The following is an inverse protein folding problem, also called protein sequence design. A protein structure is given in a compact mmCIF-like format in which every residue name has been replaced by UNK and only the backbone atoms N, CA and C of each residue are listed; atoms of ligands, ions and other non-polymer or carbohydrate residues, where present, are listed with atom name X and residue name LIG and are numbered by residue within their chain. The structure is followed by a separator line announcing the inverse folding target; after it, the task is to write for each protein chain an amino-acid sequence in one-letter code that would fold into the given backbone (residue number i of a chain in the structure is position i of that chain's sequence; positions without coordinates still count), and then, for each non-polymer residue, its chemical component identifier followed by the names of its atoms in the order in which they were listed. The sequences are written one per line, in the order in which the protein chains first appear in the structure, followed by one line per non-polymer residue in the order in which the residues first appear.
data_IF_678009488450
#
_entry.id   IF_678009488450
#
_cell.length_a   1.000
_cell.length_b   1.000
_cell.length_c   1.000
_cell.angle_alpha   90.00
_cell.angle_beta   90.00
_cell.angle_gamma   90.00
#
_symmetry.space_group_name_H-M   'P 1'
#
loop_
_entity.id
_entity.type
_entity.pdbx_description
1 polymer ?
#
# COMPACT_ATOMS: atom_id res chain seq x y z
N UNK A 1 18.05 -41.22 -1.76
CA UNK A 1 17.95 -39.99 -0.39
C UNK A 1 16.68 -39.43 0.00
N UNK A 2 16.48 -39.79 1.05
CA UNK A 2 15.09 -40.16 1.84
C UNK A 2 14.08 -39.26 2.09
N UNK A 3 12.85 -39.64 0.82
CA UNK A 3 11.69 -38.97 0.97
C UNK A 3 11.28 -37.52 1.94
N UNK A 4 11.41 -38.32 3.24
CA UNK A 4 10.88 -37.02 4.08
C UNK A 4 12.27 -35.32 3.64
N UNK A 5 12.87 -35.24 3.59
CA UNK A 5 13.96 -34.15 3.17
C UNK A 5 13.54 -33.27 1.97
N UNK A 6 13.13 -34.14 0.87
CA UNK A 6 11.96 -33.47 -0.28
C UNK A 6 10.84 -32.89 0.38
N UNK A 7 10.01 -33.90 1.24
CA UNK A 7 8.71 -32.35 1.75
C UNK A 7 9.08 -31.47 2.45
N UNK A 8 9.79 -31.51 3.02
CA UNK A 8 10.75 -30.77 4.40
C UNK A 8 11.02 -29.23 3.28
N UNK A 9 11.66 -29.20 2.20
CA UNK A 9 12.41 -28.66 1.12
C UNK A 9 11.33 -27.93 0.16
N UNK A 10 10.12 -28.59 0.05
CA UNK A 10 9.03 -28.37 -0.39
C UNK A 10 8.27 -27.33 0.10
N UNK A 11 8.59 -27.22 1.24
CA UNK A 11 7.58 -26.54 2.48
C UNK A 11 8.41 -24.98 2.69
N UNK A 12 10.07 -25.26 2.55
CA UNK A 12 10.45 -24.20 2.52
C UNK A 12 9.57 -22.92 1.63
N UNK A 13 10.10 -23.56 0.40
CA UNK A 13 9.78 -23.10 -0.79
C UNK A 13 8.14 -22.78 -0.52
N UNK A 14 7.32 -22.55 -0.71
CA UNK A 14 6.20 -22.55 -0.29
C UNK A 14 6.17 -21.11 0.80
N UNK A 15 6.95 -21.23 1.48
CA UNK A 15 6.75 -20.14 2.74
C UNK A 15 7.50 -18.80 2.04
N UNK A 16 8.50 -19.02 1.77
CA UNK A 16 9.52 -18.35 0.50
C UNK A 16 8.57 -17.36 -0.59
N UNK A 17 7.25 -17.87 -0.60
CA UNK A 17 6.33 -17.45 -1.67
C UNK A 17 4.98 -16.57 -1.47
N UNK A 18 4.72 -16.60 0.03
CA UNK A 18 4.15 -15.84 0.15
C UNK A 18 4.29 -14.39 0.67
N UNK A 19 5.60 -14.02 1.17
CA UNK A 19 6.10 -13.00 1.34
C UNK A 19 6.20 -12.05 0.20
N UNK A 20 5.94 -12.24 -0.57
CA UNK A 20 5.74 -11.45 -2.00
C UNK A 20 4.92 -10.42 -1.72
N UNK A 21 5.29 -9.39 -1.72
CA UNK A 21 4.52 -7.86 -2.33
C UNK A 21 3.41 -7.01 -1.29
N UNK A 22 3.90 -6.77 -0.42
CA UNK A 22 2.96 -5.81 0.53
C UNK A 22 3.77 -3.87 -0.05
N UNK A 23 3.88 -4.08 -1.52
CA UNK A 23 3.91 -2.96 -2.42
C UNK A 23 2.77 -1.55 -2.26
N UNK A 24 2.75 -0.88 -0.55
CA UNK A 24 1.97 -0.35 -0.55
C UNK A 24 1.89 1.07 -1.71
N UNK A 25 0.80 1.08 -2.36
CA UNK A 25 0.82 1.96 -3.71
C UNK A 25 1.10 3.31 -3.36
N UNK A 26 1.91 3.50 -4.03
CA UNK A 26 2.75 5.10 -4.53
C UNK A 26 1.41 6.09 -4.67
N UNK A 27 1.25 7.48 -4.40
CA UNK A 27 0.93 8.40 -4.47
C UNK A 27 1.77 9.19 -5.65
N UNK A 28 0.92 9.90 -6.36
CA UNK A 28 1.26 10.90 -7.82
C UNK A 28 2.21 12.24 -6.83
N UNK A 29 3.36 12.27 -6.87
CA UNK A 29 3.99 13.48 -6.55
C UNK A 29 3.10 14.90 -6.42
N UNK A 30 2.96 16.07 -5.82
CA UNK A 30 2.56 17.24 -6.15
C UNK A 30 1.09 16.58 -6.14
N UNK A 31 0.39 15.64 -5.94
CA UNK A 31 -1.00 15.87 -6.40
C UNK A 31 -1.39 16.08 -4.63
N UNK A 32 -2.89 16.86 -4.53
CA UNK A 32 -3.64 17.25 -3.20
C UNK A 32 -4.69 16.97 -3.85
N UNK A 33 -5.70 16.57 -2.34
CA UNK A 33 -6.94 16.27 -2.37
C UNK A 33 -7.77 17.05 -1.26
N UNK A 34 -8.91 17.22 -0.49
CA UNK A 34 -9.19 17.44 0.80
C UNK A 34 -10.33 16.28 1.24
N UNK A 35 -10.02 15.54 2.09
CA UNK A 35 -10.48 13.69 2.26
C UNK A 35 -12.09 14.70 3.59
N UNK A 36 -12.59 15.51 3.29
CA UNK A 36 -13.50 15.84 4.18
C UNK A 36 -13.17 16.80 5.62
N UNK A 37 -11.85 16.60 5.90
CA UNK A 37 -11.31 17.08 7.13
C UNK A 37 -10.25 17.58 7.22
N UNK A 38 -9.28 17.06 6.69
CA UNK A 38 -7.74 16.75 6.50
C UNK A 38 -7.40 17.34 4.92
N UNK A 39 -6.58 18.47 5.01
CA UNK A 39 -6.09 18.21 3.48
C UNK A 39 -4.75 17.30 3.40
N UNK A 40 -4.98 16.42 2.20
CA UNK A 40 -4.02 15.32 1.95
C UNK A 40 -3.46 15.52 0.51
N UNK A 41 -1.78 15.58 1.01
CA UNK A 41 -1.05 15.94 -0.34
C UNK A 41 0.02 14.50 -0.55
N UNK A 42 0.50 14.40 -1.82
CA UNK A 42 1.65 13.29 -1.54
C UNK A 42 3.30 14.12 -2.42
N UNK A 43 4.13 13.78 -1.42
CA UNK A 43 5.67 13.94 -1.47
C UNK A 43 6.24 13.15 -1.32
N UNK A 44 7.64 12.64 -2.13
CA UNK A 44 8.05 11.50 -2.45
C UNK A 44 7.77 10.48 -2.77
N UNK A 45 6.41 10.36 -3.40
CA UNK A 45 5.50 9.09 -2.87
C UNK A 45 4.52 8.75 -1.69
N UNK A 46 4.63 9.68 -1.02
CA UNK A 46 3.91 9.27 0.08
C UNK A 46 3.23 10.27 0.16
N UNK A 47 2.21 9.99 1.19
CA UNK A 47 1.23 10.44 1.90
C UNK A 47 1.40 11.33 2.92
N UNK A 48 1.24 12.96 3.19
CA UNK A 48 1.42 13.45 3.91
C UNK A 48 -0.03 14.35 4.07
N UNK A 49 -0.92 14.65 5.28
CA UNK A 49 -1.71 15.07 6.05
C UNK A 49 -1.88 16.15 6.95
N UNK A 50 -2.80 16.76 6.70
CA UNK A 50 -2.73 17.95 8.22
C UNK A 50 -3.11 17.33 9.58
N UNK A 51 -2.93 17.72 10.66
CA UNK A 51 -3.13 16.42 11.99
C UNK A 51 -4.27 17.72 12.37
N UNK A 52 -4.99 17.74 11.97
CA UNK A 52 -6.84 18.15 12.09
C UNK A 52 -7.43 17.06 13.12
N UNK A 53 -7.98 17.25 14.15
CA UNK A 53 -8.77 16.21 14.68
C UNK A 53 -10.14 15.94 14.03
N UNK A 54 -10.84 15.52 13.38
CA UNK A 54 -11.94 14.29 12.57
C UNK A 54 -12.83 14.46 13.90
N UNK A 55 -14.08 14.72 14.33
CA UNK A 55 -15.22 13.83 14.74
C UNK A 55 -16.46 13.99 14.08
N UNK A 56 -16.61 12.81 13.34
CA UNK A 56 -17.89 12.54 13.05
C UNK A 56 -18.47 13.12 11.70
N UNK A 57 -16.97 12.89 11.09
CA UNK A 57 -16.83 13.16 9.92
C UNK A 57 -16.46 12.01 8.52
N UNK A 58 -17.31 12.23 7.28
CA UNK A 58 -17.05 11.10 6.76
C UNK A 58 -15.56 11.43 5.87
N UNK A 59 -14.50 10.34 5.67
CA UNK A 59 -13.39 10.99 4.96
C UNK A 59 -14.23 10.50 3.88
N UNK A 60 -13.49 10.74 2.58
CA UNK A 60 -13.74 11.24 1.32
C UNK A 60 -12.72 10.57 0.86
N UNK A 61 -12.79 9.34 0.21
CA UNK A 61 -11.80 8.38 -0.64
C UNK A 61 -11.35 9.74 -1.41
N UNK A 62 -9.48 9.04 -1.52
CA UNK A 62 -8.26 9.82 -2.26
C UNK A 62 -8.89 9.48 -4.03
N UNK A 63 -8.88 10.24 -5.04
CA UNK A 63 -9.79 10.26 -6.11
C UNK A 63 -8.68 9.31 -6.81
N UNK A 64 -8.99 8.77 -8.33
CA UNK A 64 -8.51 7.87 -9.34
C UNK A 64 -7.02 8.35 -9.06
N UNK A 65 -6.74 9.38 -9.39
CA UNK A 65 -5.62 10.08 -9.84
C UNK A 65 -4.70 10.44 -9.00
N UNK A 66 -4.88 10.15 -8.00
CA UNK A 66 -4.16 10.61 -7.28
C UNK A 66 -2.53 9.68 -6.69
N UNK A 67 -3.09 8.10 -7.54
CA UNK A 67 -2.43 7.43 -7.13
C UNK A 67 -1.40 7.12 -8.32
N UNK A 68 -0.30 6.30 -8.06
CA UNK A 68 0.23 5.80 -9.22
C UNK A 68 -0.49 4.84 -9.47
N UNK A 69 0.00 4.64 -11.46
CA UNK A 69 -0.88 3.12 -11.48
C UNK A 69 0.23 2.28 -11.28
N UNK A 70 -0.38 1.00 -11.00
CA UNK A 70 0.17 -0.19 -10.62
C UNK A 70 0.31 -1.01 -11.36
N UNK A 71 1.60 -1.23 -11.88
CA UNK A 71 2.10 -1.60 -12.63
C UNK A 71 2.18 -3.30 -12.20
N UNK A 72 1.29 -3.86 -12.58
CA UNK A 72 1.67 -5.48 -11.78
C UNK A 72 2.32 -5.92 -12.88
N UNK A 73 3.85 -5.86 -12.18
CA UNK A 73 5.33 -6.80 -13.10
C UNK A 73 4.78 -7.87 -12.15
#
# INVERSE_FOLDING_TARGET
MPRKYLTLFCFLFLVSFTAAKHSGRKCVDGRSYFDGCNHVYCANGHIIKSLKECRDIHVIEAPEDFWEPQEDA
#
